data_IF_311011486829
#
_entry.id   IF_311011486829
#
_cell.length_a   1.000
_cell.length_b   1.000
_cell.length_c   1.000
_cell.angle_alpha   90.00
_cell.angle_beta   90.00
_cell.angle_gamma   90.00
#
_symmetry.space_group_name_H-M   'P 1'
#
loop_
_entity.id
_entity.type
_entity.pdbx_description
1 polymer ?
2 polymer ?
3 water ?
#
# COMPACT_ATOMS: atom_id res chain seq x y z
N UNK A 5 16.73 5.99 18.83
CA UNK A 5 17.54 7.15 19.29
C UNK A 5 19.02 6.93 19.04
N UNK A 6 19.65 7.92 18.42
CA UNK A 6 21.07 7.85 18.12
C UNK A 6 21.90 8.00 19.38
N UNK A 7 21.33 8.66 20.39
CA UNK A 7 22.03 8.87 21.65
C UNK A 7 22.21 7.52 22.37
N UNK A 8 21.18 6.68 22.29
CA UNK A 8 21.22 5.37 22.91
C UNK A 8 22.33 4.54 22.27
N UNK A 9 22.31 4.44 20.94
CA UNK A 9 23.32 3.69 20.21
C UNK A 9 24.71 4.18 20.57
N UNK A 10 24.87 5.50 20.61
CA UNK A 10 26.15 6.09 20.95
C UNK A 10 26.61 5.71 22.35
N UNK A 11 25.71 5.79 23.32
CA UNK A 11 26.06 5.44 24.69
C UNK A 11 26.42 3.96 24.82
N UNK A 12 25.66 3.09 24.17
CA UNK A 12 25.94 1.67 24.24
C UNK A 12 27.32 1.36 23.65
N UNK A 13 27.66 1.99 22.53
CA UNK A 13 28.96 1.75 21.91
C UNK A 13 30.10 2.10 22.87
N UNK A 14 29.95 3.21 23.57
CA UNK A 14 30.95 3.67 24.53
C UNK A 14 31.06 2.73 25.74
N UNK A 15 29.92 2.27 26.27
CA UNK A 15 29.95 1.38 27.42
C UNK A 15 30.60 0.05 27.08
N UNK A 16 30.46 -0.38 25.83
CA UNK A 16 31.07 -1.63 25.39
C UNK A 16 32.57 -1.45 25.30
N UNK A 17 32.99 -0.29 24.77
CA UNK A 17 34.41 0.03 24.64
C UNK A 17 35.04 -0.07 26.02
N UNK A 18 34.39 0.58 26.98
CA UNK A 18 34.86 0.60 28.35
C UNK A 18 35.05 -0.79 28.94
N UNK A 19 34.20 -1.73 28.55
CA UNK A 19 34.30 -3.10 29.05
C UNK A 19 35.34 -3.91 28.29
N UNK A 20 35.82 -3.36 27.19
CA UNK A 20 36.81 -4.05 26.39
C UNK A 20 36.16 -4.93 25.34
N UNK A 21 34.88 -4.70 25.08
CA UNK A 21 34.14 -5.48 24.08
C UNK A 21 33.89 -4.61 22.85
N UNK A 22 34.62 -4.90 21.77
CA UNK A 22 34.46 -4.14 20.53
C UNK A 22 33.84 -4.98 19.43
N UNK A 23 33.25 -6.09 19.82
CA UNK A 23 32.60 -6.99 18.87
C UNK A 23 31.43 -6.35 18.12
N UNK A 24 30.87 -5.28 18.67
CA UNK A 24 29.72 -4.63 18.05
C UNK A 24 29.97 -3.23 17.50
N UNK A 25 31.22 -2.77 17.52
CA UNK A 25 31.54 -1.43 17.02
C UNK A 25 30.95 -1.18 15.64
N UNK A 26 31.29 -2.05 14.69
CA UNK A 26 30.84 -1.93 13.31
C UNK A 26 29.34 -2.10 13.13
N UNK A 27 28.79 -3.12 13.79
CA UNK A 27 27.36 -3.41 13.70
C UNK A 27 26.54 -2.19 14.12
N UNK A 28 26.88 -1.62 15.28
CA UNK A 28 26.17 -0.46 15.79
C UNK A 28 26.32 0.76 14.86
N UNK A 29 27.53 0.99 14.35
CA UNK A 29 27.74 2.12 13.46
C UNK A 29 26.90 1.97 12.20
N UNK A 30 26.83 0.76 11.66
CA UNK A 30 26.03 0.51 10.46
C UNK A 30 24.55 0.72 10.78
N UNK A 31 24.12 0.22 11.93
CA UNK A 31 22.73 0.39 12.34
C UNK A 31 22.50 1.89 12.41
N UNK A 32 23.43 2.57 13.07
CA UNK A 32 23.37 4.02 13.24
C UNK A 32 23.21 4.75 11.89
N UNK A 33 24.06 4.39 10.93
CA UNK A 33 24.02 5.04 9.61
C UNK A 33 22.74 4.76 8.87
N UNK A 34 22.18 3.57 9.06
CA UNK A 34 20.94 3.23 8.39
C UNK A 34 19.79 4.10 8.91
N UNK A 35 19.71 4.25 10.23
CA UNK A 35 18.65 5.04 10.84
C UNK A 35 18.74 6.51 10.44
N UNK A 36 19.96 6.97 10.16
CA UNK A 36 20.21 8.36 9.79
C UNK A 36 20.10 8.54 8.27
N UNK A 37 20.08 7.42 7.56
CA UNK A 37 20.03 7.40 6.10
C UNK A 37 18.84 8.11 5.45
N UNK A 38 19.11 8.96 4.44
CA UNK A 38 18.01 9.65 3.77
C UNK A 38 17.01 8.69 3.16
N UNK A 39 17.51 7.67 2.46
CA UNK A 39 16.63 6.69 1.84
C UNK A 39 15.73 6.00 2.88
N UNK A 40 16.32 5.60 4.01
CA UNK A 40 15.58 4.91 5.07
C UNK A 40 14.48 5.80 5.63
N UNK A 41 14.80 7.08 5.82
CA UNK A 41 13.85 8.03 6.35
C UNK A 41 12.71 8.32 5.39
N UNK A 42 13.01 8.33 4.10
CA UNK A 42 11.99 8.55 3.09
C UNK A 42 11.04 7.34 3.07
N UNK A 43 11.61 6.13 3.15
CA UNK A 43 10.82 4.90 3.13
C UNK A 43 9.92 4.80 4.37
N UNK A 44 10.46 5.08 5.55
CA UNK A 44 9.68 5.03 6.79
C UNK A 44 8.49 5.98 6.71
N UNK A 45 8.76 7.23 6.35
CA UNK A 45 7.75 8.26 6.25
C UNK A 45 6.64 7.84 5.28
N UNK A 46 7.02 7.37 4.10
CA UNK A 46 6.03 6.96 3.11
C UNK A 46 5.20 5.75 3.52
N UNK A 47 5.84 4.76 4.13
CA UNK A 47 5.11 3.58 4.57
C UNK A 47 4.08 3.93 5.66
N UNK A 48 4.40 4.90 6.51
CA UNK A 48 3.48 5.33 7.56
C UNK A 48 2.29 6.01 6.90
N UNK A 49 2.55 6.75 5.82
CA UNK A 49 1.46 7.42 5.09
C UNK A 49 0.54 6.38 4.45
N UNK A 50 1.12 5.36 3.84
CA UNK A 50 0.32 4.32 3.20
C UNK A 50 -0.45 3.56 4.29
N UNK A 51 0.21 3.36 5.44
CA UNK A 51 -0.42 2.68 6.57
C UNK A 51 -1.66 3.45 7.03
N UNK A 52 -1.56 4.77 7.09
CA UNK A 52 -2.69 5.60 7.52
C UNK A 52 -3.86 5.53 6.53
N UNK A 53 -3.56 5.49 5.22
CA UNK A 53 -4.61 5.41 4.20
C UNK A 53 -5.34 4.07 4.32
N UNK A 54 -4.59 3.01 4.58
CA UNK A 54 -5.18 1.67 4.74
C UNK A 54 -6.06 1.61 5.98
N UNK A 55 -5.66 2.37 7.00
CA UNK A 55 -6.44 2.41 8.23
C UNK A 55 -7.72 3.19 7.97
N UNK A 56 -7.62 4.21 7.13
CA UNK A 56 -8.79 5.00 6.77
C UNK A 56 -9.77 4.09 6.03
N UNK A 57 -9.23 3.23 5.17
CA UNK A 57 -10.04 2.30 4.40
C UNK A 57 -10.78 1.37 5.36
N UNK A 58 -10.00 0.64 6.17
CA UNK A 58 -10.56 -0.29 7.16
C UNK A 58 -11.67 0.37 7.97
N UNK A 59 -11.48 1.62 8.32
CA UNK A 59 -12.48 2.34 9.07
C UNK A 59 -13.75 2.41 8.22
N UNK A 60 -13.62 3.02 7.04
CA UNK A 60 -14.73 3.17 6.10
C UNK A 60 -15.57 1.90 6.02
N UNK A 61 -14.90 0.75 5.93
CA UNK A 61 -15.59 -0.53 5.87
C UNK A 61 -16.22 -0.85 7.23
N UNK A 62 -17.35 -0.20 7.51
CA UNK A 62 -18.11 -0.37 8.76
C UNK A 62 -17.30 -0.04 10.00
N UNK B 3 -19.03 12.07 -12.25
CA UNK B 3 -20.40 11.99 -12.82
C UNK B 3 -20.35 11.61 -14.31
N UNK B 4 -19.23 11.87 -14.97
CA UNK B 4 -19.08 11.53 -16.39
C UNK B 4 -19.29 10.04 -16.66
N UNK B 5 -18.64 9.19 -15.87
CA UNK B 5 -18.80 7.76 -16.05
C UNK B 5 -20.28 7.39 -15.97
N UNK B 6 -21.04 8.07 -15.11
CA UNK B 6 -22.46 7.79 -14.99
C UNK B 6 -23.22 8.32 -16.19
N UNK B 7 -22.80 9.47 -16.71
CA UNK B 7 -23.43 10.05 -17.88
C UNK B 7 -23.17 9.18 -19.10
N UNK B 8 -21.93 8.74 -19.24
CA UNK B 8 -21.52 7.89 -20.33
C UNK B 8 -22.34 6.61 -20.30
N UNK B 9 -22.48 6.04 -19.10
CA UNK B 9 -23.24 4.81 -18.94
C UNK B 9 -24.72 5.03 -19.29
N UNK B 10 -25.26 6.18 -18.89
CA UNK B 10 -26.66 6.52 -19.15
C UNK B 10 -26.92 6.64 -20.65
N UNK B 11 -26.00 7.30 -21.33
CA UNK B 11 -26.10 7.49 -22.77
C UNK B 11 -26.05 6.15 -23.52
N UNK B 12 -25.16 5.26 -23.11
CA UNK B 12 -25.06 3.95 -23.77
C UNK B 12 -26.34 3.16 -23.57
N UNK B 13 -26.84 3.13 -22.33
CA UNK B 13 -28.06 2.38 -22.05
C UNK B 13 -29.24 2.95 -22.85
N UNK B 14 -29.25 4.28 -23.00
CA UNK B 14 -30.28 4.96 -23.74
C UNK B 14 -30.28 4.52 -25.21
N UNK B 15 -29.10 4.48 -25.83
CA UNK B 15 -28.97 4.09 -27.22
C UNK B 15 -29.37 2.62 -27.41
N UNK B 16 -29.06 1.79 -26.42
CA UNK B 16 -29.42 0.37 -26.51
C UNK B 16 -30.93 0.20 -26.63
N UNK B 17 -31.68 0.98 -25.85
CA UNK B 17 -33.14 0.90 -25.90
C UNK B 17 -33.65 1.23 -27.30
N UNK B 18 -33.08 2.26 -27.93
CA UNK B 18 -33.48 2.67 -29.28
C UNK B 18 -33.23 1.58 -30.30
N UNK B 19 -32.24 0.72 -30.05
CA UNK B 19 -31.91 -0.36 -30.99
C UNK B 19 -32.60 -1.67 -30.62
N UNK B 20 -33.49 -1.61 -29.64
CA UNK B 20 -34.21 -2.81 -29.24
C UNK B 20 -33.34 -3.86 -28.56
N UNK B 21 -32.15 -3.48 -28.08
CA UNK B 21 -31.28 -4.44 -27.39
C UNK B 21 -31.39 -4.21 -25.89
N UNK B 22 -32.29 -4.95 -25.24
CA UNK B 22 -32.50 -4.82 -23.81
C UNK B 22 -31.80 -5.90 -22.99
N UNK B 23 -30.99 -6.73 -23.65
CA UNK B 23 -30.29 -7.83 -23.02
C UNK B 23 -29.28 -7.48 -21.92
N UNK B 24 -28.76 -6.26 -21.93
CA UNK B 24 -27.78 -5.88 -20.92
C UNK B 24 -28.35 -4.93 -19.88
N UNK B 25 -29.66 -4.68 -19.94
CA UNK B 25 -30.29 -3.76 -19.01
C UNK B 25 -30.08 -4.04 -17.52
N UNK B 26 -30.15 -5.30 -17.12
CA UNK B 26 -29.96 -5.70 -15.73
C UNK B 26 -28.52 -5.43 -15.31
N UNK B 27 -27.58 -5.94 -16.10
CA UNK B 27 -26.17 -5.75 -15.79
C UNK B 27 -25.76 -4.28 -15.78
N UNK B 28 -26.30 -3.50 -16.69
CA UNK B 28 -25.97 -2.08 -16.74
C UNK B 28 -26.56 -1.36 -15.53
N UNK B 29 -27.76 -1.77 -15.13
CA UNK B 29 -28.42 -1.18 -13.98
C UNK B 29 -27.60 -1.45 -12.72
N UNK B 30 -27.07 -2.66 -12.61
CA UNK B 30 -26.29 -3.01 -11.43
C UNK B 30 -24.97 -2.25 -11.46
N UNK B 31 -24.35 -2.18 -12.64
CA UNK B 31 -23.09 -1.47 -12.79
C UNK B 31 -23.29 -0.02 -12.37
N UNK B 32 -24.42 0.57 -12.77
CA UNK B 32 -24.77 1.96 -12.45
C UNK B 32 -24.94 2.14 -10.93
N UNK B 33 -25.67 1.22 -10.30
CA UNK B 33 -25.91 1.28 -8.88
C UNK B 33 -24.58 1.29 -8.12
N UNK B 34 -23.66 0.42 -8.52
CA UNK B 34 -22.38 0.37 -7.84
C UNK B 34 -21.61 1.67 -8.00
N UNK B 35 -21.51 2.18 -9.23
CA UNK B 35 -20.79 3.42 -9.49
C UNK B 35 -21.40 4.63 -8.81
N UNK B 36 -22.66 4.51 -8.41
CA UNK B 36 -23.36 5.62 -7.77
C UNK B 36 -23.35 5.56 -6.25
N UNK B 37 -23.03 4.40 -5.69
CA UNK B 37 -23.04 4.25 -4.24
C UNK B 37 -21.92 4.99 -3.52
N UNK B 38 -22.26 5.67 -2.41
CA UNK B 38 -21.25 6.41 -1.65
C UNK B 38 -20.13 5.50 -1.15
N UNK B 39 -20.48 4.31 -0.69
CA UNK B 39 -19.46 3.39 -0.19
C UNK B 39 -18.44 3.07 -1.27
N UNK B 40 -18.90 2.69 -2.45
CA UNK B 40 -18.01 2.37 -3.54
C UNK B 40 -17.10 3.53 -3.92
N UNK B 41 -17.66 4.74 -3.96
CA UNK B 41 -16.88 5.90 -4.32
C UNK B 41 -15.79 6.22 -3.29
N UNK B 42 -16.08 5.94 -2.02
CA UNK B 42 -15.11 6.18 -0.96
C UNK B 42 -13.96 5.19 -1.12
N UNK B 43 -14.31 3.92 -1.32
CA UNK B 43 -13.33 2.88 -1.50
C UNK B 43 -12.45 3.10 -2.72
N UNK B 44 -13.07 3.54 -3.81
CA UNK B 44 -12.33 3.78 -5.06
C UNK B 44 -11.35 4.93 -4.85
N UNK B 45 -11.82 6.02 -4.26
CA UNK B 45 -10.96 7.16 -4.02
C UNK B 45 -9.74 6.76 -3.16
N UNK B 46 -9.98 6.01 -2.09
CA UNK B 46 -8.88 5.60 -1.22
C UNK B 46 -7.96 4.66 -1.95
N UNK B 47 -8.56 3.80 -2.77
CA UNK B 47 -7.82 2.84 -3.57
C UNK B 47 -6.81 3.58 -4.47
N UNK B 48 -7.25 4.68 -5.09
CA UNK B 48 -6.38 5.46 -5.97
C UNK B 48 -5.32 6.21 -5.17
N UNK B 49 -5.68 6.69 -3.98
CA UNK B 49 -4.72 7.41 -3.14
C UNK B 49 -3.58 6.48 -2.77
N UNK B 50 -3.93 5.24 -2.49
CA UNK B 50 -2.93 4.23 -2.11
C UNK B 50 -2.04 3.93 -3.30
N UNK B 51 -2.63 3.77 -4.48
CA UNK B 51 -1.85 3.49 -5.68
C UNK B 51 -0.87 4.66 -5.88
N UNK B 52 -1.39 5.87 -5.75
CA UNK B 52 -0.58 7.06 -5.90
C UNK B 52 0.64 7.02 -4.97
N UNK B 53 0.42 6.77 -3.69
CA UNK B 53 1.55 6.75 -2.75
C UNK B 53 2.48 5.58 -3.03
N UNK B 54 1.94 4.44 -3.41
CA UNK B 54 2.77 3.28 -3.74
C UNK B 54 3.64 3.62 -4.95
N UNK B 55 3.06 4.33 -5.91
CA UNK B 55 3.79 4.75 -7.08
C UNK B 55 4.90 5.68 -6.66
N UNK B 56 4.65 6.48 -5.63
CA UNK B 56 5.65 7.40 -5.11
C UNK B 56 6.79 6.61 -4.49
N UNK B 57 6.42 5.54 -3.77
CA UNK B 57 7.42 4.69 -3.14
C UNK B 57 8.28 4.03 -4.22
N UNK B 58 7.64 3.50 -5.26
CA UNK B 58 8.34 2.86 -6.37
C UNK B 58 9.41 3.77 -6.94
N UNK B 59 9.07 5.04 -7.14
CA UNK B 59 10.02 6.00 -7.68
C UNK B 59 11.20 6.24 -6.73
N UNK B 60 10.94 6.18 -5.43
CA UNK B 60 11.98 6.38 -4.43
C UNK B 60 12.96 5.22 -4.40
N UNK B 61 12.47 4.03 -4.71
CA UNK B 61 13.34 2.86 -4.71
C UNK B 61 14.18 2.88 -5.97
N UNK B 62 15.12 3.82 -6.02
CA UNK B 62 16.02 4.02 -7.15
C UNK B 62 15.28 4.63 -8.35
N UNK C 12 12.26 -15.59 7.92
CA UNK C 12 13.40 -14.92 8.62
C UNK C 12 14.31 -14.14 7.69
N UNK C 13 14.50 -12.86 8.00
CA UNK C 13 15.37 -12.01 7.21
C UNK C 13 16.73 -12.03 7.91
N UNK C 14 17.77 -12.50 7.21
CA UNK C 14 19.13 -12.58 7.78
C UNK C 14 19.67 -11.26 8.33
N UNK C 15 19.24 -10.14 7.77
CA UNK C 15 19.69 -8.84 8.25
C UNK C 15 19.02 -8.49 9.57
N UNK C 16 17.72 -8.77 9.67
CA UNK C 16 16.99 -8.52 10.91
C UNK C 16 17.61 -9.38 12.02
N UNK C 17 17.77 -10.67 11.72
CA UNK C 17 18.32 -11.62 12.68
C UNK C 17 19.74 -11.30 13.10
N UNK C 18 20.55 -10.82 12.16
CA UNK C 18 21.92 -10.49 12.51
C UNK C 18 21.91 -9.32 13.51
N UNK C 19 21.08 -8.32 13.22
CA UNK C 19 20.97 -7.15 14.10
C UNK C 19 20.33 -7.53 15.45
N UNK C 20 19.32 -8.39 15.42
CA UNK C 20 18.67 -8.81 16.66
C UNK C 20 19.68 -9.54 17.55
N UNK C 21 20.45 -10.45 16.94
CA UNK C 21 21.47 -11.18 17.68
C UNK C 21 22.51 -10.25 18.32
N UNK C 22 22.93 -9.25 17.56
CA UNK C 22 23.92 -8.30 18.08
C UNK C 22 23.36 -7.62 19.31
N UNK C 23 22.10 -7.21 19.24
CA UNK C 23 21.47 -6.54 20.37
C UNK C 23 21.34 -7.46 21.59
N UNK C 24 21.01 -8.74 21.37
CA UNK C 24 20.89 -9.69 22.48
C UNK C 24 22.26 -9.90 23.11
N UNK C 25 23.32 -9.88 22.32
CA UNK C 25 24.66 -10.01 22.88
C UNK C 25 24.94 -8.85 23.83
N UNK C 26 24.57 -7.64 23.40
CA UNK C 26 24.78 -6.45 24.23
C UNK C 26 23.99 -6.57 25.54
N UNK C 27 22.75 -7.02 25.43
CA UNK C 27 21.88 -7.21 26.59
C UNK C 27 22.47 -8.22 27.60
N UNK C 28 23.21 -9.20 27.09
CA UNK C 28 23.81 -10.21 27.94
C UNK C 28 25.22 -9.86 28.37
N UNK C 29 25.67 -8.65 28.04
CA UNK C 29 27.01 -8.22 28.39
C UNK C 29 26.98 -7.03 29.34
N UNK C 30 26.32 -5.95 28.92
CA UNK C 30 26.21 -4.78 29.76
C UNK C 30 25.12 -5.01 30.81
N UNK C 31 25.50 -4.96 32.09
CA UNK C 31 24.55 -5.19 33.17
C UNK C 31 24.03 -3.96 33.93
N UNK C 32 24.55 -2.76 33.64
CA UNK C 32 24.07 -1.58 34.36
C UNK C 32 22.64 -1.25 33.96
N UNK C 33 21.90 -0.59 34.84
CA UNK C 33 20.50 -0.26 34.61
C UNK C 33 20.14 0.50 33.32
N UNK C 34 20.87 1.57 33.01
CA UNK C 34 20.60 2.34 31.78
C UNK C 34 20.77 1.51 30.51
N UNK C 35 21.86 0.76 30.45
CA UNK C 35 22.13 -0.07 29.28
C UNK C 35 21.00 -1.07 29.09
N UNK C 36 20.52 -1.63 30.20
CA UNK C 36 19.44 -2.62 30.13
C UNK C 36 18.15 -2.00 29.58
N UNK C 37 17.89 -0.75 29.96
CA UNK C 37 16.71 -0.07 29.48
C UNK C 37 16.90 0.35 28.01
N UNK C 38 18.09 0.87 27.69
CA UNK C 38 18.38 1.29 26.32
C UNK C 38 18.23 0.12 25.35
N UNK C 39 18.92 -0.98 25.64
CA UNK C 39 18.89 -2.15 24.78
C UNK C 39 17.48 -2.72 24.66
N UNK C 40 16.72 -2.66 25.74
CA UNK C 40 15.36 -3.17 25.70
C UNK C 40 14.57 -2.35 24.66
N UNK C 41 14.79 -1.03 24.65
CA UNK C 41 14.11 -0.15 23.70
C UNK C 41 14.55 -0.51 22.26
N UNK C 42 15.85 -0.69 22.05
CA UNK C 42 16.33 -1.05 20.71
C UNK C 42 15.78 -2.41 20.25
N UNK C 43 15.61 -3.35 21.18
CA UNK C 43 15.06 -4.64 20.80
C UNK C 43 13.60 -4.47 20.37
N UNK C 44 12.88 -3.59 21.05
CA UNK C 44 11.48 -3.35 20.70
C UNK C 44 11.45 -2.77 19.29
N UNK C 45 12.28 -1.76 19.06
CA UNK C 45 12.36 -1.12 17.74
C UNK C 45 12.59 -2.16 16.66
N UNK C 46 13.61 -2.99 16.83
CA UNK C 46 13.95 -4.01 15.85
C UNK C 46 12.86 -5.06 15.68
N UNK C 47 12.01 -5.19 16.70
CA UNK C 47 10.92 -6.16 16.70
C UNK C 47 9.66 -5.58 16.01
N UNK C 48 9.59 -4.25 15.94
CA UNK C 48 8.47 -3.53 15.34
C UNK C 48 8.31 -3.82 13.83
N UNK C 49 7.09 -4.17 13.40
CA UNK C 49 6.83 -4.50 11.99
C UNK C 49 7.10 -3.35 11.03
N UNK C 50 6.80 -2.12 11.44
CA UNK C 50 7.02 -0.96 10.59
C UNK C 50 8.53 -0.77 10.37
N UNK C 51 9.31 -0.88 11.45
CA UNK C 51 10.75 -0.75 11.31
C UNK C 51 11.26 -1.81 10.34
N UNK C 52 10.87 -3.06 10.60
CA UNK C 52 11.29 -4.18 9.76
C UNK C 52 10.94 -4.04 8.28
N UNK C 53 9.75 -3.53 7.98
CA UNK C 53 9.37 -3.36 6.59
C UNK C 53 10.29 -2.35 5.92
N UNK C 54 10.56 -1.23 6.59
CA UNK C 54 11.44 -0.21 6.03
C UNK C 54 12.86 -0.73 5.91
N UNK C 55 13.30 -1.46 6.95
CA UNK C 55 14.65 -2.03 7.01
C UNK C 55 14.92 -3.00 5.85
N UNK C 56 14.03 -3.96 5.66
CA UNK C 56 14.18 -4.94 4.58
C UNK C 56 14.24 -4.27 3.20
N UNK C 57 13.29 -3.36 2.96
CA UNK C 57 13.22 -2.66 1.69
C UNK C 57 14.46 -1.84 1.43
N UNK C 58 14.93 -1.15 2.47
CA UNK C 58 16.12 -0.33 2.36
C UNK C 58 17.30 -1.21 1.95
N UNK C 59 17.49 -2.31 2.67
CA UNK C 59 18.59 -3.23 2.38
C UNK C 59 18.49 -3.90 1.01
N UNK C 60 17.27 -4.25 0.60
CA UNK C 60 17.07 -4.89 -0.69
C UNK C 60 17.38 -3.93 -1.85
N UNK C 61 17.47 -2.64 -1.55
CA UNK C 61 17.74 -1.64 -2.57
C UNK C 61 19.17 -1.11 -2.53
N UNK C 62 19.96 -1.52 -1.54
CA UNK C 62 21.33 -1.06 -1.44
C UNK C 62 22.32 -2.22 -1.36
N UNK D 15 -19.43 -10.06 -11.26
CA UNK D 15 -17.96 -9.83 -11.11
C UNK D 15 -17.39 -9.02 -12.28
N UNK D 16 -16.10 -8.75 -12.22
CA UNK D 16 -15.43 -7.98 -13.26
C UNK D 16 -15.55 -8.65 -14.62
N UNK D 17 -15.46 -9.99 -14.62
CA UNK D 17 -15.55 -10.77 -15.84
C UNK D 17 -16.86 -10.53 -16.58
N UNK D 18 -17.97 -10.55 -15.85
CA UNK D 18 -19.29 -10.33 -16.44
C UNK D 18 -19.42 -8.93 -17.03
N UNK D 19 -18.91 -7.93 -16.29
CA UNK D 19 -18.97 -6.55 -16.77
C UNK D 19 -18.26 -6.41 -18.09
N UNK D 20 -17.05 -6.98 -18.17
CA UNK D 20 -16.26 -6.92 -19.38
C UNK D 20 -17.03 -7.50 -20.57
N UNK D 21 -17.62 -8.68 -20.38
CA UNK D 21 -18.39 -9.33 -21.44
C UNK D 21 -19.57 -8.47 -21.86
N UNK D 22 -20.19 -7.82 -20.89
CA UNK D 22 -21.33 -6.97 -21.16
C UNK D 22 -20.88 -5.80 -22.02
N UNK D 23 -19.79 -5.15 -21.61
CA UNK D 23 -19.27 -4.01 -22.36
C UNK D 23 -18.83 -4.45 -23.77
N UNK D 24 -18.31 -5.66 -23.90
CA UNK D 24 -17.86 -6.16 -25.21
C UNK D 24 -19.07 -6.31 -26.11
N UNK D 25 -20.17 -6.82 -25.55
CA UNK D 25 -21.41 -7.00 -26.28
C UNK D 25 -21.90 -5.65 -26.82
N UNK D 26 -21.95 -4.66 -25.94
CA UNK D 26 -22.41 -3.33 -26.32
C UNK D 26 -21.50 -2.76 -27.41
N UNK D 27 -20.20 -3.02 -27.29
CA UNK D 27 -19.25 -2.53 -28.26
C UNK D 27 -19.55 -3.03 -29.68
N UNK D 28 -20.14 -4.23 -29.77
CA UNK D 28 -20.47 -4.79 -31.06
C UNK D 28 -21.91 -4.49 -31.47
N UNK D 29 -22.67 -3.85 -30.58
CA UNK D 29 -24.06 -3.53 -30.86
C UNK D 29 -24.26 -2.08 -31.34
N UNK D 30 -23.56 -1.14 -30.71
CA UNK D 30 -23.69 0.27 -31.08
C UNK D 30 -22.53 0.71 -31.97
N UNK D 31 -22.84 1.25 -33.15
CA UNK D 31 -21.81 1.68 -34.08
C UNK D 31 -21.54 3.19 -34.17
N UNK D 32 -22.38 4.04 -33.57
CA UNK D 32 -22.12 5.47 -33.64
C UNK D 32 -20.79 5.79 -32.93
N UNK D 33 -20.01 6.71 -33.50
CA UNK D 33 -18.70 7.03 -32.94
C UNK D 33 -18.75 7.45 -31.45
N UNK D 34 -19.81 8.16 -31.08
CA UNK D 34 -19.98 8.59 -29.69
C UNK D 34 -19.99 7.36 -28.76
N UNK D 35 -20.75 6.34 -29.14
CA UNK D 35 -20.83 5.12 -28.35
C UNK D 35 -19.52 4.35 -28.30
N UNK D 36 -18.83 4.25 -29.44
CA UNK D 36 -17.56 3.53 -29.48
C UNK D 36 -16.54 4.20 -28.55
N UNK D 37 -16.59 5.54 -28.50
CA UNK D 37 -15.69 6.26 -27.61
C UNK D 37 -16.13 6.00 -26.16
N UNK D 38 -17.42 6.10 -25.89
CA UNK D 38 -17.93 5.86 -24.55
C UNK D 38 -17.55 4.47 -24.05
N UNK D 39 -17.74 3.47 -24.91
CA UNK D 39 -17.42 2.09 -24.56
C UNK D 39 -15.93 1.93 -24.24
N UNK D 40 -15.08 2.62 -24.99
CA UNK D 40 -13.65 2.55 -24.78
C UNK D 40 -13.31 3.05 -23.38
N UNK D 41 -13.93 4.16 -22.99
CA UNK D 41 -13.73 4.74 -21.68
C UNK D 41 -14.08 3.71 -20.60
N UNK D 42 -15.28 3.14 -20.67
CA UNK D 42 -15.71 2.14 -19.69
C UNK D 42 -14.81 0.90 -19.67
N UNK D 43 -14.43 0.41 -20.84
CA UNK D 43 -13.58 -0.77 -20.89
C UNK D 43 -12.24 -0.50 -20.19
N UNK D 44 -11.75 0.74 -20.28
CA UNK D 44 -10.50 1.10 -19.62
C UNK D 44 -10.70 1.04 -18.12
N UNK D 45 -11.83 1.58 -17.66
CA UNK D 45 -12.15 1.60 -16.24
C UNK D 45 -12.18 0.19 -15.67
N UNK D 46 -12.91 -0.70 -16.35
CA UNK D 46 -13.05 -2.07 -15.90
C UNK D 46 -11.73 -2.83 -15.81
N UNK D 47 -10.73 -2.41 -16.57
CA UNK D 47 -9.44 -3.08 -16.54
C UNK D 47 -8.52 -2.48 -15.48
N UNK D 48 -8.72 -1.21 -15.19
CA UNK D 48 -7.93 -0.49 -14.19
C UNK D 48 -7.90 -1.24 -12.85
N UNK D 49 -6.70 -1.51 -12.34
CA UNK D 49 -6.52 -2.22 -11.06
C UNK D 49 -7.22 -1.58 -9.89
N UNK D 50 -7.17 -0.26 -9.83
CA UNK D 50 -7.83 0.46 -8.76
C UNK D 50 -9.31 0.09 -8.76
N UNK D 51 -9.93 0.20 -9.93
CA UNK D 51 -11.34 -0.11 -10.07
C UNK D 51 -11.67 -1.53 -9.66
N UNK D 52 -10.95 -2.49 -10.23
CA UNK D 52 -11.18 -3.89 -9.93
C UNK D 52 -11.10 -4.20 -8.42
N UNK D 53 -10.07 -3.72 -7.75
CA UNK D 53 -9.96 -3.96 -6.32
C UNK D 53 -11.14 -3.33 -5.60
N UNK D 54 -11.42 -2.06 -5.89
CA UNK D 54 -12.55 -1.36 -5.27
C UNK D 54 -13.86 -2.10 -5.51
N UNK D 55 -14.04 -2.58 -6.74
CA UNK D 55 -15.26 -3.29 -7.13
C UNK D 55 -15.40 -4.56 -6.30
N UNK D 56 -14.34 -5.35 -6.26
CA UNK D 56 -14.36 -6.59 -5.50
C UNK D 56 -14.63 -6.32 -4.02
N UNK D 57 -13.93 -5.34 -3.46
CA UNK D 57 -14.12 -5.00 -2.06
C UNK D 57 -15.56 -4.59 -1.79
N UNK D 58 -16.11 -3.76 -2.68
CA UNK D 58 -17.48 -3.29 -2.53
C UNK D 58 -18.47 -4.45 -2.58
N UNK D 59 -18.30 -5.36 -3.54
CA UNK D 59 -19.18 -6.50 -3.67
C UNK D 59 -19.07 -7.37 -2.42
N UNK D 60 -17.85 -7.54 -1.93
CA UNK D 60 -17.61 -8.34 -0.74
C UNK D 60 -18.33 -7.77 0.47
N UNK D 61 -18.09 -6.49 0.75
CA UNK D 61 -18.70 -5.81 1.89
C UNK D 61 -20.21 -5.72 1.77
N UNK D 62 -20.71 -5.67 0.54
CA UNK D 62 -22.15 -5.57 0.30
C UNK D 62 -22.77 -6.94 0.05
#
# INVERSE_FOLDING_TARGET
MKLQVLQVLDRLKMKLQEKGDTSQNEKLSMFYETLKSPLFNQILTLQQSIKQLKGQLNHILESGKETAAAKFERQHMDSSTSA
MKLQVLQVLDRLKMKLQEKGDTSQNEKLSMFYETLKSPLFNQILTLQQSIKQLKGQLNHILESGKETAAAKFERQHMDSSTSA
MGSSHHHHHHSQDPDVEDLFSSLKHIQHTLVDSQSQEDISLLLQLVQNRDFQNAFKIHNAVTVHMSKASPPF
MGSSHHHHHHSQDPDVEDLFSSLKHIQHTLVDSQSQEDISLLLQLVQNRDFQNAFKIHNAVTVHMSKASPPF
#
